data_IF_044911237393
#
_entry.id   IF_044911237393
#
_cell.length_a   1.000
_cell.length_b   1.000
_cell.length_c   1.000
_cell.angle_alpha   90.00
_cell.angle_beta   90.00
_cell.angle_gamma   90.00
#
_symmetry.space_group_name_H-M   'P 1'
#
loop_
_entity.id
_entity.type
_entity.pdbx_description
1 polymer ?
#
# COMPACT_ATOMS: atom_id res chain seq x y z
N UNK A 1 -48.35 -9.22 -2.56
CA UNK A 1 -47.58 -10.04 -2.90
C UNK A 1 -45.78 -9.25 -3.71
N UNK A 2 -44.60 -9.55 -2.77
CA UNK A 2 -43.33 -9.82 -3.17
C UNK A 2 -42.86 -8.50 -3.94
N UNK A 3 -42.35 -7.79 -3.38
CA UNK A 3 -40.33 -7.59 -3.92
C UNK A 3 -40.14 -7.15 -5.17
N UNK A 4 -38.90 -6.47 -5.16
CA UNK A 4 -37.71 -6.43 -4.91
C UNK A 4 -36.99 -5.44 -4.41
N UNK A 5 -36.65 -4.93 -3.02
CA UNK A 5 -35.91 -4.04 -2.90
C UNK A 5 -34.29 -4.64 -2.59
N UNK A 6 -33.84 -4.01 -4.01
CA UNK A 6 -32.28 -4.37 -4.48
C UNK A 6 -32.30 -3.40 -5.45
N UNK A 7 -30.92 -2.36 -5.20
CA UNK A 7 -30.15 -2.26 -4.74
C UNK A 7 -29.53 -0.92 -4.54
N UNK A 8 -28.57 -0.36 -3.44
CA UNK A 8 -27.51 0.92 -3.66
C UNK A 8 -26.16 -0.39 -4.05
N UNK A 9 -25.90 -0.64 -5.21
CA UNK A 9 -24.73 -1.21 -5.47
C UNK A 9 -23.75 -1.39 -4.30
N UNK A 10 -23.15 -2.57 -4.33
CA UNK A 10 -22.33 -2.76 -2.90
C UNK A 10 -21.20 -2.20 -3.92
N UNK A 11 -20.90 -0.77 -3.31
CA UNK A 11 -19.56 -0.15 -4.04
C UNK A 11 -18.56 -1.04 -3.87
N UNK A 12 -17.88 -2.15 -4.10
CA UNK A 12 -16.93 -2.58 -3.65
C UNK A 12 -15.86 -2.38 -4.39
N UNK A 13 -15.54 -0.93 -3.02
CA UNK A 13 -14.20 -0.36 -3.30
C UNK A 13 -13.17 -1.48 -3.18
N UNK A 14 -12.53 -1.41 -4.80
CA UNK A 14 -11.60 -2.12 -5.22
C UNK A 14 -10.27 -1.71 -3.84
N UNK A 15 -10.51 -1.89 -2.58
CA UNK A 15 -9.33 -1.94 -2.11
C UNK A 15 -7.77 -2.45 -2.86
N UNK A 16 -7.53 -1.51 -3.72
CA UNK A 16 -5.65 -2.03 -3.36
C UNK A 16 -4.88 -2.61 -2.28
N UNK A 17 -4.36 -4.09 -2.38
CA UNK A 17 -3.65 -4.13 -0.82
C UNK A 17 -2.89 -3.74 -0.52
N UNK A 18 -2.52 -2.97 0.31
CA UNK A 18 -1.22 -2.52 0.94
C UNK A 18 -0.43 -2.88 1.32
N UNK A 19 1.12 -3.20 1.32
CA UNK A 19 2.17 -3.33 1.85
C UNK A 19 2.26 -2.01 2.76
N UNK A 20 2.91 -2.30 3.89
CA UNK A 20 3.55 -1.48 5.23
C UNK A 20 4.80 -2.24 5.74
N UNK A 21 5.89 -0.97 6.10
CA UNK A 21 7.06 -1.68 6.61
C UNK A 21 6.99 -0.74 7.48
N UNK A 22 8.40 -1.12 8.46
CA UNK A 22 9.36 0.39 8.88
C UNK A 22 10.92 -0.17 8.52
N UNK A 23 11.08 0.81 8.89
CA UNK A 23 12.77 0.91 8.90
C UNK A 23 13.53 1.68 9.47
N UNK A 24 14.79 1.76 10.04
CA UNK A 24 15.50 2.79 10.66
C UNK A 24 16.38 3.94 9.81
N UNK A 25 15.61 5.26 9.90
CA UNK A 25 16.55 6.09 9.13
C UNK A 25 17.94 6.34 9.40
N UNK A 26 19.11 5.39 8.54
CA UNK A 26 19.98 5.55 9.32
C UNK A 26 20.60 6.14 7.66
N UNK A 27 22.18 6.27 7.26
CA UNK A 27 22.94 7.01 6.52
C UNK A 27 23.79 5.00 6.19
N UNK A 28 23.52 4.59 5.12
CA UNK A 28 23.48 3.55 4.31
C UNK A 28 22.51 2.79 4.91
N UNK A 29 21.92 3.05 5.17
CA UNK A 29 20.41 1.94 5.84
C UNK A 29 19.75 1.63 4.60
N UNK A 30 18.71 0.52 4.94
CA UNK A 30 18.04 0.13 4.15
C UNK A 30 16.66 0.62 3.18
N UNK A 31 16.71 1.98 3.54
CA UNK A 31 15.74 3.26 2.84
C UNK A 31 15.75 3.00 1.54
N UNK A 32 17.42 3.26 1.01
CA UNK A 32 16.93 3.00 -0.64
C UNK A 32 16.85 1.68 -1.58
N UNK A 33 17.24 0.95 -0.59
CA UNK A 33 16.39 -0.32 -0.85
C UNK A 33 14.37 -0.72 -1.35
N UNK A 34 13.69 0.07 0.13
CA UNK A 34 12.66 0.16 0.08
C UNK A 34 12.21 1.11 -1.27
N UNK A 35 12.51 2.15 -1.05
CA UNK A 35 12.66 3.00 -2.03
C UNK A 35 12.37 2.83 -3.61
N UNK A 36 13.38 1.77 -3.89
CA UNK A 36 13.26 1.08 -5.49
C UNK A 36 12.45 0.22 -5.17
N UNK A 37 12.34 -0.61 -4.66
CA UNK A 37 10.86 -1.47 -4.33
C UNK A 37 9.65 -0.84 -4.64
N UNK A 38 9.71 0.43 -4.66
CA UNK A 38 8.29 1.21 -4.16
C UNK A 38 7.46 1.67 -3.69
N UNK A 39 8.05 1.60 -2.39
CA UNK A 39 7.42 1.74 -1.30
C UNK A 39 7.73 3.55 -1.04
N UNK A 40 7.10 4.01 -0.96
CA UNK A 40 6.88 5.37 -0.19
C UNK A 40 6.39 6.08 1.20
N UNK A 41 8.10 6.54 1.66
CA UNK A 41 7.41 6.62 3.50
C UNK A 41 6.00 7.60 3.66
N UNK A 42 5.46 7.20 4.20
CA UNK A 42 3.83 7.82 4.84
C UNK A 42 4.51 9.48 5.36
N UNK A 43 5.31 9.30 6.28
CA UNK A 43 5.52 10.79 7.02
C UNK A 43 5.37 10.15 8.64
N UNK A 44 4.75 8.94 9.17
CA UNK A 44 4.86 8.62 10.42
C UNK A 44 6.33 7.90 10.84
N UNK A 45 5.81 7.91 11.56
CA UNK A 45 7.50 6.98 12.78
C UNK A 45 6.39 5.67 13.65
N UNK A 46 7.03 5.09 13.13
CA UNK A 46 6.65 3.87 14.49
C UNK A 46 8.15 3.50 15.48
N UNK A 47 8.21 3.87 16.55
CA UNK A 47 9.52 3.66 17.38
C UNK A 47 10.86 4.05 16.95
N UNK A 48 10.23 5.47 16.51
CA UNK A 48 11.56 5.81 15.31
C UNK A 48 11.90 5.60 14.26
N UNK A 49 11.39 4.25 13.84
CA UNK A 49 11.56 3.78 12.12
C UNK A 49 10.43 4.55 11.41
N UNK A 50 10.67 4.95 10.33
CA UNK A 50 9.77 5.46 9.48
C UNK A 50 9.38 4.42 8.88
N UNK A 51 7.45 4.88 8.47
CA UNK A 51 6.53 3.57 8.14
C UNK A 51 6.37 4.21 6.76
N UNK A 52 6.90 3.02 5.67
CA UNK A 52 6.56 2.88 4.33
C UNK A 52 5.34 2.29 3.92
N UNK A 53 4.70 2.58 2.82
CA UNK A 53 3.73 2.09 2.17
C UNK A 53 3.87 1.80 0.79
N UNK A 54 3.32 0.32 0.33
CA UNK A 54 3.74 0.24 -1.77
C UNK A 54 2.13 -0.34 -1.79
N UNK A 55 1.66 -0.08 -2.95
CA UNK A 55 0.31 -0.38 -3.69
C UNK A 55 0.63 -1.86 -3.67
N UNK A 56 0.29 -2.91 -3.89
CA UNK A 56 0.42 -4.43 -4.61
C UNK A 56 -0.37 -4.68 -5.50
N UNK A 57 -1.39 -3.50 -5.87
CA UNK A 57 -2.06 -4.52 -7.03
C UNK A 57 -1.38 -4.53 -8.22
N UNK A 58 -0.21 -3.53 -8.04
CA UNK A 58 1.08 -3.42 -9.35
C UNK A 58 1.96 -4.61 -9.43
N UNK A 59 1.35 -5.49 -9.88
CA UNK A 59 2.39 -7.01 -10.11
C UNK A 59 2.16 -7.25 -12.26
N UNK A 60 1.80 -5.83 -12.77
CA UNK A 60 1.96 -6.33 -14.01
C UNK A 60 3.12 -5.35 -14.47
N UNK A 61 4.15 -6.31 -14.27
CA UNK A 61 5.60 -5.41 -14.81
C UNK A 61 5.15 -5.20 -16.76
N UNK A 62 5.60 -3.86 -17.00
CA UNK A 62 5.03 -3.41 -18.42
C UNK A 62 6.50 -3.96 -18.99
N UNK A 63 6.47 -5.17 -20.14
CA UNK A 63 7.65 -5.45 -20.80
C UNK A 63 9.23 -5.78 -20.47
N UNK A 64 8.94 -6.90 -20.34
CA UNK A 64 10.17 -7.85 -20.79
C UNK A 64 10.38 -8.04 -21.87
#
# INVERSE_FOLDING_TARGET
>A
MQLPAELPSRDRRATCPRAYVTWEPRAGGPEEFYLKLGFRPTGERSGGQIVGVRDLRDHRQPGR
#
